data_IF_014173483935
#
_entry.id   IF_014173483935
#
_cell.length_a   1.000
_cell.length_b   1.000
_cell.length_c   1.000
_cell.angle_alpha   90.00
_cell.angle_beta   90.00
_cell.angle_gamma   90.00
#
_symmetry.space_group_name_H-M   'P 1'
#
loop_
_entity.id
_entity.type
_entity.pdbx_description
1 polymer ?
#
# COMPACT_ATOMS: atom_id res chain seq x y z
N UNK A 1 -7.16 1.61 0.61
CA UNK A 1 -5.53 1.36 1.26
C UNK A 1 -4.54 2.08 1.26
N UNK A 2 -3.83 2.23 2.44
CA UNK A 2 -2.66 3.70 2.54
C UNK A 2 -1.58 2.43 2.21
N UNK A 3 -0.75 2.89 1.57
CA UNK A 3 0.20 1.83 1.23
C UNK A 3 1.84 2.68 1.22
N UNK A 4 1.87 4.37 1.35
CA UNK A 4 2.59 4.77 1.24
C UNK A 4 4.01 5.55 2.07
N UNK A 5 3.75 4.30 3.08
CA UNK A 5 4.59 4.55 4.69
C UNK A 5 5.77 4.77 4.18
N UNK A 6 6.91 5.23 5.02
CA UNK A 6 8.27 4.84 4.86
C UNK A 6 8.71 3.81 6.08
N UNK A 7 7.82 3.38 6.98
CA UNK A 7 7.98 2.19 7.83
C UNK A 7 9.13 2.51 8.73
N UNK A 8 9.43 3.89 9.37
CA UNK A 8 10.66 4.38 9.97
C UNK A 8 11.37 3.86 11.21
N UNK A 9 9.94 3.60 11.73
CA UNK A 9 10.30 2.89 13.37
C UNK A 9 10.51 1.37 13.29
N UNK A 10 9.82 0.42 12.08
CA UNK A 10 10.07 -1.20 12.05
C UNK A 10 11.74 -1.43 11.68
N UNK A 11 12.75 -0.55 11.39
CA UNK A 11 13.81 -0.74 10.49
C UNK A 11 13.91 -0.37 9.68
N UNK A 12 15.14 -1.27 8.79
CA UNK A 12 15.64 -0.83 7.69
C UNK A 12 14.63 -1.33 6.64
N UNK A 13 13.81 -2.46 6.60
CA UNK A 13 12.83 -2.66 5.78
C UNK A 13 11.25 -2.19 5.57
N UNK A 14 10.91 -2.04 4.80
CA UNK A 14 9.56 -1.26 4.76
C UNK A 14 8.45 -2.32 5.49
N UNK A 15 7.96 -1.80 6.57
CA UNK A 15 6.78 -3.14 7.08
C UNK A 15 5.82 -3.87 5.19
N UNK A 16 5.46 -2.98 4.64
CA UNK A 16 4.32 -3.35 3.59
C UNK A 16 5.00 -4.42 2.51
N UNK A 17 5.99 -4.90 2.80
CA UNK A 17 7.16 -5.66 2.39
C UNK A 17 8.08 -6.51 3.38
N UNK A 18 7.90 -6.56 4.33
CA UNK A 18 7.70 -7.46 5.33
C UNK A 18 7.05 -8.75 5.41
N UNK A 19 7.33 -9.95 5.20
CA UNK A 19 6.53 -11.32 4.60
C UNK A 19 6.24 -11.58 6.27
N UNK A 20 4.62 -11.93 6.11
CA UNK A 20 4.58 -13.37 7.32
C UNK A 20 3.78 -14.14 6.47
N UNK A 21 4.88 -15.34 7.19
CA UNK A 21 4.23 -16.98 6.19
C UNK A 21 4.41 -17.10 4.66
N UNK A 22 6.23 -15.66 4.51
CA UNK A 22 6.65 -15.75 2.89
C UNK A 22 5.21 -14.87 1.98
N UNK A 23 4.67 -14.67 3.25
CA UNK A 23 3.65 -13.10 1.97
C UNK A 23 3.47 -11.98 2.58
N UNK A 24 4.13 -11.06 1.71
CA UNK A 24 4.47 -9.33 1.68
C UNK A 24 3.18 -9.22 2.45
N UNK A 25 3.21 -8.75 3.95
CA UNK A 25 2.22 -8.06 4.62
C UNK A 25 0.99 -7.06 3.53
N UNK A 26 1.33 -5.42 2.85
CA UNK A 26 0.64 -5.28 1.90
C UNK A 26 -0.25 -6.41 1.43
N UNK A 27 0.32 -7.08 0.66
CA UNK A 27 -0.37 -8.62 -0.09
C UNK A 27 -1.53 -8.54 0.46
N UNK A 28 -1.18 -9.12 1.76
CA UNK A 28 -2.21 -10.46 2.57
C UNK A 28 -3.04 -9.27 3.37
N UNK A 29 -3.29 -8.19 3.82
CA UNK A 29 -4.10 -6.92 3.99
C UNK A 29 -4.85 -6.81 2.84
N UNK A 30 -4.43 -6.82 1.38
CA UNK A 30 -5.31 -6.29 0.66
C UNK A 30 -5.84 -7.27 -0.18
N UNK A 31 -5.68 -8.69 -0.48
CA UNK A 31 -6.20 -9.86 -0.56
C UNK A 31 -7.39 -9.86 0.33
N UNK A 32 -7.32 -9.38 1.92
CA UNK A 32 -8.60 -9.64 2.93
C UNK A 32 -9.61 -8.43 2.39
N UNK A 33 -9.36 -7.30 1.96
CA UNK A 33 -10.11 -6.33 1.57
C UNK A 33 -10.49 -6.47 0.51
N UNK A 34 -10.49 -7.05 -0.79
CA UNK A 34 -10.85 -7.34 -1.55
C UNK A 34 -11.39 -8.72 -1.55
N UNK A 35 -11.47 -9.93 -0.57
CA UNK A 35 -12.50 -10.81 -0.23
C UNK A 35 -13.63 -10.29 0.43
N UNK A 36 -13.38 -9.14 1.18
CA UNK A 36 -14.37 -8.56 2.04
C UNK A 36 -15.20 -8.18 0.89
N UNK A 37 -15.24 -8.05 -0.25
CA UNK A 37 -15.94 -7.39 -1.15
C UNK A 37 -16.09 -5.98 -1.58
N UNK A 38 -15.25 -5.26 -1.21
CA UNK A 38 -14.91 -4.13 -1.22
C UNK A 38 -14.39 -3.75 -2.81
N UNK A 39 -15.05 -2.78 -3.65
CA UNK A 39 -14.46 -2.31 -5.24
C UNK A 39 -15.59 -1.25 -5.09
N UNK A 40 -14.42 -0.16 -5.80
CA UNK A 40 -12.80 -0.24 -6.56
C UNK A 40 -12.23 -0.16 -4.85
N UNK A 41 -10.82 -1.27 -4.86
CA UNK A 41 -9.83 -1.45 -4.06
C UNK A 41 -8.83 0.09 -4.50
N UNK A 42 -8.65 1.10 -3.90
CA UNK A 42 -7.33 1.93 -4.39
C UNK A 42 -6.32 2.09 -3.19
N UNK A 43 -5.39 1.26 -3.80
CA UNK A 43 -3.82 1.49 -3.22
C UNK A 43 -3.03 2.50 -3.29
N UNK A 44 -2.87 3.68 -2.31
CA UNK A 44 -1.88 4.53 -2.42
C UNK A 44 -0.34 4.25 -1.91
N UNK A 45 0.41 4.58 -3.31
CA UNK A 45 1.45 4.58 -2.84
C UNK A 45 2.48 5.46 -3.03
N UNK A 46 3.57 4.97 -2.55
CA UNK A 46 4.46 6.18 -2.13
C UNK A 46 6.07 5.95 -2.26
N UNK A 47 7.00 5.81 -0.63
CA UNK A 47 7.92 5.12 -0.43
C UNK A 47 7.91 3.42 -1.13
N UNK A 48 9.17 3.01 -1.78
CA UNK A 48 9.09 1.69 -2.32
C UNK A 48 8.05 1.75 -3.18
N UNK A 49 7.32 2.02 -3.90
CA UNK A 49 5.88 2.00 -4.46
C UNK A 49 6.44 0.92 -5.72
N UNK A 50 7.64 0.70 -6.06
CA UNK A 50 7.70 -0.41 -7.35
C UNK A 50 8.02 -1.57 -6.57
N UNK A 51 8.62 -1.85 -5.29
CA UNK A 51 8.76 -3.95 -5.02
C UNK A 51 6.92 -3.48 -3.98
N UNK A 52 6.38 -2.78 -3.80
CA UNK A 52 5.12 -2.43 -3.41
C UNK A 52 4.09 -2.73 -4.44
N UNK A 53 3.88 -2.14 -5.33
CA UNK A 53 3.43 -2.78 -6.84
C UNK A 53 3.43 -4.18 -6.88
N UNK A 54 4.27 -4.02 -7.41
CA UNK A 54 5.11 -5.91 -8.12
C UNK A 54 4.77 -6.51 -6.32
N UNK A 55 4.21 -6.46 -5.89
CA UNK A 55 4.02 -7.38 -4.43
C UNK A 55 2.06 -7.64 -4.49
N UNK A 56 1.56 -6.73 -5.17
CA UNK A 56 0.41 -6.60 -5.49
C UNK A 56 -0.17 -7.18 -7.05
N UNK A 57 1.09 -7.47 -7.95
CA UNK A 57 0.47 -8.16 -9.08
C UNK A 57 -0.55 -9.39 -9.10
N UNK A 58 -1.55 -9.21 -9.83
CA UNK A 58 -2.59 -10.18 -10.23
C UNK A 58 -4.12 -9.84 -9.52
N UNK A 59 -3.59 -8.77 -8.64
CA UNK A 59 -4.99 -8.15 -7.30
C UNK A 59 -5.69 -7.26 -8.39
N UNK A 60 -6.81 -7.23 -8.63
CA UNK A 60 -7.87 -6.14 -8.55
C UNK A 60 -8.06 -5.16 -8.25
N UNK A 61 -6.98 -4.23 -8.04
CA UNK A 61 -6.45 -3.14 -7.25
C UNK A 61 -6.41 -2.11 -8.43
N UNK A 62 -6.69 -0.11 -7.95
CA UNK A 62 -6.15 0.46 -8.44
C UNK A 62 -5.01 1.22 -8.04
N UNK A 63 -4.20 1.99 -8.80
CA UNK A 63 -3.06 2.61 -7.92
C UNK A 63 -3.07 3.92 -8.53
N UNK A 64 -2.91 4.76 -7.11
CA UNK A 64 -2.50 6.20 -6.73
C UNK A 64 -0.99 6.13 -6.85
N UNK A 65 -0.41 7.27 -6.65
CA UNK A 65 0.80 8.38 -6.37
C UNK A 65 0.78 8.53 -5.34
N UNK A 66 1.31 9.03 -3.95
CA UNK A 66 1.45 10.55 -3.33
C UNK A 66 2.95 10.53 -3.23
N UNK A 67 3.53 11.35 -4.13
CA UNK A 67 4.33 11.86 -4.02
C UNK A 67 4.78 12.76 -2.44
N UNK A 68 3.82 13.08 -2.21
CA UNK A 68 4.33 13.94 -0.59
C UNK A 68 3.41 13.35 0.70
N UNK A 69 4.55 11.44 0.30
CA UNK A 69 3.87 10.86 1.50
C UNK A 69 4.61 11.16 2.75
N UNK A 70 5.79 12.06 2.77
CA UNK A 70 6.43 12.48 3.59
C UNK A 70 5.50 13.13 4.78
N UNK A 71 4.61 14.14 4.02
CA UNK A 71 3.89 15.21 4.90
C UNK A 71 2.26 14.57 5.36
N UNK A 72 2.69 13.01 6.23
CA UNK A 72 1.86 12.59 6.88
C UNK A 72 0.59 11.99 6.00
N UNK A 73 -0.19 11.16 6.53
CA UNK A 73 -1.30 10.10 6.44
C UNK A 73 -2.33 11.07 5.57
N UNK A 74 -2.36 12.66 6.04
CA UNK A 74 -3.57 13.63 5.50
C UNK A 74 -3.50 13.88 4.08
N UNK A 75 -2.15 13.44 3.58
CA UNK A 75 -1.80 13.84 2.12
C UNK A 75 -2.04 12.26 1.15
N UNK A 76 -1.62 11.17 2.09
CA UNK A 76 -2.10 9.86 1.36
C UNK A 76 -3.73 10.11 1.44
N UNK A 77 -4.73 10.07 2.35
CA UNK A 77 -5.81 10.23 2.23
C UNK A 77 -6.45 10.85 1.04
N UNK A 78 -5.78 12.14 1.22
CA UNK A 78 -6.10 13.41 -0.14
C UNK A 78 -5.88 13.07 -1.49
N UNK A 79 -4.79 11.56 -1.47
CA UNK A 79 -4.12 11.36 -2.80
C UNK A 79 -5.19 10.16 -3.44
N UNK A 80 -6.27 9.08 -2.58
CA UNK A 80 -6.64 8.40 -2.19
C UNK A 80 -7.76 8.55 -2.53
N UNK A 81 -8.72 9.90 -2.72
CA UNK A 81 -10.19 10.11 -2.39
C UNK A 81 -10.41 10.96 -3.86
N UNK A 82 -8.77 11.02 -4.67
CA UNK A 82 -8.83 11.67 -6.24
C UNK A 82 -8.91 11.06 -7.15
N UNK A 83 -9.35 9.57 -7.01
CA UNK A 83 -9.36 8.38 -7.62
C UNK A 83 -10.47 7.96 -8.53
#
# INVERSE_FOLDING_TARGET
MLAAGRSRRMGRTNKLLAELDGVPLVRRVTATVIRAGLDPVVVVLGHDAGPVRASLDGLPVRFTMNERHGEGIGSSVAAGVRV
#
